data_IF_333460934501
#
_entry.id   IF_333460934501
#
_cell.length_a   1.000
_cell.length_b   1.000
_cell.length_c   1.000
_cell.angle_alpha   90.00
_cell.angle_beta   90.00
_cell.angle_gamma   90.00
#
_symmetry.space_group_name_H-M   'P 1'
#
loop_
_entity.id
_entity.type
_entity.pdbx_description
1 polymer ?
#
# COMPACT_ATOMS: atom_id res chain seq x y z
N UNK A 1 5.80 7.93 -1.66
CA UNK A 1 5.05 7.22 -1.90
C UNK A 1 3.77 6.93 -0.48
N UNK A 2 2.93 7.55 -0.54
CA UNK A 2 2.10 7.32 0.84
C UNK A 2 0.67 6.22 0.33
N UNK A 3 0.54 5.80 1.22
CA UNK A 3 -0.93 4.92 1.10
C UNK A 3 -1.98 5.40 1.26
N UNK A 4 -3.22 5.38 0.24
CA UNK A 4 -4.29 6.16 -0.19
C UNK A 4 -5.09 4.95 0.80
N UNK A 5 -4.98 3.81 0.42
CA UNK A 5 -6.11 2.81 1.28
C UNK A 5 -5.39 1.41 1.10
N UNK A 6 -5.78 0.79 2.30
CA UNK A 6 -5.54 -0.42 2.79
C UNK A 6 -6.74 -1.07 3.15
N UNK A 7 -6.36 -2.35 2.29
CA UNK A 7 -7.46 -3.74 3.09
C UNK A 7 -6.78 -5.02 3.79
N UNK A 8 -7.01 -5.65 3.86
CA UNK A 8 -6.69 -7.02 4.46
C UNK A 8 -7.82 -8.41 4.58
N UNK A 9 -7.26 -9.49 4.19
CA UNK A 9 -8.37 -10.31 4.18
C UNK A 9 -7.82 -11.83 5.15
N UNK A 10 -8.07 -12.66 5.73
CA UNK A 10 -7.88 -13.68 6.34
C UNK A 10 -7.27 -14.11 7.79
N UNK A 11 -8.04 -12.94 8.49
CA UNK A 11 -8.14 -12.62 9.47
C UNK A 11 -9.56 -12.72 10.26
N UNK A 12 -9.95 -13.55 11.63
CA UNK A 12 -11.10 -13.41 12.35
C UNK A 12 -12.11 -13.52 11.67
N UNK A 13 -12.93 -12.25 11.52
CA UNK A 13 -14.20 -12.38 10.71
C UNK A 13 -14.25 -11.92 9.46
N UNK A 14 -12.94 -11.56 8.77
CA UNK A 14 -12.51 -10.88 7.54
C UNK A 14 -11.46 -12.06 6.87
N UNK A 15 -12.33 -13.43 6.35
CA UNK A 15 -11.59 -14.35 5.82
C UNK A 15 -11.74 -14.02 4.41
N UNK A 16 -12.64 -13.85 4.06
CA UNK A 16 -12.86 -14.03 2.30
C UNK A 16 -13.08 -12.75 2.04
N UNK A 17 -13.51 -11.80 2.48
CA UNK A 17 -13.80 -10.32 2.13
C UNK A 17 -13.11 -9.77 2.28
N UNK A 18 -12.77 -8.92 1.87
CA UNK A 18 -11.67 -7.60 1.91
C UNK A 18 -12.35 -6.78 2.87
N UNK A 19 -11.14 -6.18 3.55
CA UNK A 19 -11.99 -5.19 4.85
C UNK A 19 -10.91 -4.60 5.26
N UNK A 20 -11.30 -3.24 5.34
CA UNK A 20 -9.90 -2.49 5.62
C UNK A 20 -10.87 -0.22 5.55
N UNK A 21 -9.98 0.13 4.98
CA UNK A 21 -9.73 1.76 4.83
C UNK A 21 -10.41 2.27 3.62
N UNK A 22 -11.07 2.48 2.59
CA UNK A 22 -11.12 3.06 1.69
C UNK A 22 -9.87 4.08 1.35
N UNK A 23 -10.05 4.95 2.37
CA UNK A 23 -8.99 6.05 2.13
C UNK A 23 -8.66 6.43 3.68
N UNK A 24 -7.12 6.39 4.08
CA UNK A 24 -6.72 6.87 5.44
C UNK A 24 -6.63 8.70 5.48
N UNK A 25 -7.57 9.16 6.63
CA UNK A 25 -7.02 10.65 6.17
C UNK A 25 -6.49 10.99 7.98
N UNK A 26 -5.74 11.91 7.86
CA UNK A 26 -5.32 12.00 9.23
C UNK A 26 -5.66 11.93 10.37
N UNK A 27 -7.27 12.46 10.95
CA UNK A 27 -8.26 11.80 11.44
C UNK A 27 -9.12 10.61 11.39
N UNK A 28 -9.34 9.69 11.30
CA UNK A 28 -10.16 8.22 11.30
C UNK A 28 -10.97 8.33 12.56
N UNK A 29 -12.41 7.70 12.41
CA UNK A 29 -13.24 7.62 13.25
C UNK A 29 -14.06 5.80 12.70
N UNK A 30 -13.54 4.78 13.79
CA UNK A 30 -14.23 3.56 13.69
C UNK A 30 -15.87 3.19 14.25
N UNK A 31 -16.67 3.59 13.67
CA UNK A 31 -17.71 3.16 14.17
C UNK A 31 -18.39 1.86 13.91
N UNK A 32 -19.16 1.48 14.88
CA UNK A 32 -20.06 -0.19 14.61
C UNK A 32 -20.29 -0.70 15.94
N UNK A 33 -21.48 -1.32 15.75
CA UNK A 33 -22.08 -2.24 16.78
C UNK A 33 -20.65 -2.78 17.78
N UNK A 34 -21.30 -3.36 18.87
CA UNK A 34 -19.74 -4.02 19.52
C UNK A 34 -19.90 -5.55 18.51
N UNK A 35 -18.74 -5.71 19.00
CA UNK A 35 -18.37 -7.38 17.89
C UNK A 35 -18.70 -7.03 16.68
N UNK A 36 -18.49 -5.80 16.12
CA UNK A 36 -18.73 -5.96 14.75
C UNK A 36 -17.24 -6.09 13.56
N UNK A 37 -16.33 -6.44 14.72
CA UNK A 37 -15.01 -6.60 13.74
C UNK A 37 -14.13 -5.09 13.98
N UNK A 38 -14.29 -4.15 15.07
CA UNK A 38 -13.90 -2.93 14.94
C UNK A 38 -11.92 -3.04 15.39
N UNK A 39 -12.34 -4.08 16.54
CA UNK A 39 -10.69 -4.17 16.97
C UNK A 39 -10.14 -5.08 15.88
N UNK A 40 -10.68 -5.84 14.89
CA UNK A 40 -9.62 -6.53 13.88
C UNK A 40 -8.98 -5.04 12.44
N UNK A 41 -10.11 -3.88 12.94
CA UNK A 41 -9.46 -3.17 12.24
C UNK A 41 -8.36 -2.14 12.89
N UNK A 42 -8.40 -2.10 13.98
CA UNK A 42 -7.30 -1.32 14.84
C UNK A 42 -5.98 -2.48 14.68
N UNK A 43 -6.27 -3.53 14.67
CA UNK A 43 -5.00 -4.58 14.35
C UNK A 43 -4.22 -4.56 13.42
N UNK A 44 -4.66 -4.15 12.50
CA UNK A 44 -4.31 -4.01 10.76
C UNK A 44 -3.53 -2.61 11.21
N UNK A 45 -4.21 -1.43 12.06
CA UNK A 45 -3.56 0.05 12.28
C UNK A 45 -1.92 -0.47 13.11
N UNK A 46 -1.82 -1.08 13.86
CA UNK A 46 -1.21 -1.62 14.54
C UNK A 46 0.22 -2.44 14.08
N UNK A 47 -0.34 -3.19 12.80
CA UNK A 47 0.51 -3.72 12.13
C UNK A 47 1.20 -2.36 10.77
N UNK A 48 0.30 -1.86 10.87
CA UNK A 48 0.79 -0.77 9.85
C UNK A 48 2.30 -0.22 10.19
N UNK A 49 1.90 -0.03 11.53
CA UNK A 49 2.84 0.93 12.79
C UNK A 49 3.97 0.35 12.88
N UNK A 50 3.59 -0.92 12.75
CA UNK A 50 5.15 -1.92 13.30
C UNK A 50 5.63 -2.75 12.37
N UNK A 51 6.56 -2.74 11.80
CA UNK A 51 7.33 -3.27 10.45
C UNK A 51 7.39 -5.25 10.81
N UNK A 52 7.11 -5.42 11.82
CA UNK A 52 7.70 -6.97 12.40
C UNK A 52 6.35 -7.29 12.11
N UNK A 53 5.64 -6.89 12.55
CA UNK A 53 3.69 -7.28 12.75
C UNK A 53 3.29 -7.34 11.44
N UNK A 54 3.81 -7.18 10.45
CA UNK A 54 2.99 -7.05 8.99
C UNK A 54 3.98 -8.26 8.42
N UNK A 55 5.17 -8.95 8.15
CA UNK A 55 5.18 -9.98 7.86
C UNK A 55 5.53 -11.35 8.97
N UNK A 56 5.18 -11.02 9.78
CA UNK A 56 4.62 -12.14 10.96
C UNK A 56 2.95 -12.67 10.90
N UNK A 57 2.16 -11.55 10.06
CA UNK A 57 0.48 -12.25 9.75
C UNK A 57 0.40 -12.83 8.71
N UNK A 58 -0.56 -13.93 8.54
CA UNK A 58 -0.60 -14.72 7.47
C UNK A 58 -1.82 -13.96 6.97
N UNK A 59 -1.85 -12.57 6.79
CA UNK A 59 -2.90 -12.28 6.01
C UNK A 59 -2.60 -11.97 4.79
N UNK A 60 -3.75 -11.37 3.80
CA UNK A 60 -3.58 -10.78 2.82
C UNK A 60 -3.51 -9.58 2.39
N UNK A 61 -2.94 -8.59 1.95
CA UNK A 61 -2.81 -6.96 2.01
C UNK A 61 -3.07 -6.86 0.74
N UNK A 62 -4.38 -5.45 0.18
CA UNK A 62 -4.33 -4.73 -0.95
C UNK A 62 -3.73 -3.42 -0.07
N UNK A 63 -3.24 -2.60 -1.34
CA UNK A 63 -2.93 -1.24 -0.80
C UNK A 63 -3.02 -0.91 -2.18
N UNK A 64 -3.46 0.59 -1.90
CA UNK A 64 -3.68 1.55 -3.57
C UNK A 64 -3.06 2.74 -3.04
N UNK A 65 -2.18 3.53 -3.75
CA UNK A 65 -1.92 4.78 -3.71
C UNK A 65 -1.57 5.05 -5.65
N UNK A 66 -1.35 6.86 -5.03
CA UNK A 66 -0.43 7.48 -6.28
C UNK A 66 0.92 7.22 -6.56
N UNK A 67 1.60 6.84 -7.63
CA UNK A 67 2.76 7.12 -7.34
C UNK A 67 3.52 8.63 -7.47
N UNK A 68 4.05 9.31 -6.64
CA UNK A 68 4.72 10.88 -6.25
C UNK A 68 5.80 10.37 -7.36
N UNK A 69 6.48 11.99 -7.97
CA UNK A 69 7.37 11.85 -9.11
C UNK A 69 8.63 11.69 -7.80
N UNK A 70 8.71 12.27 -6.31
CA UNK A 70 9.39 11.72 -5.53
C UNK A 70 10.38 10.08 -5.40
N UNK A 71 9.29 9.46 -5.16
CA UNK A 71 9.53 7.96 -5.09
C UNK A 71 9.83 7.82 -6.21
N UNK A 72 9.24 7.78 -7.80
CA UNK A 72 9.25 7.17 -9.14
C UNK A 72 10.92 7.53 -8.93
N UNK A 73 11.68 9.26 -8.64
CA UNK A 73 12.65 9.34 -8.72
C UNK A 73 13.65 8.74 -8.23
N UNK A 74 13.48 7.91 -6.82
CA UNK A 74 14.33 7.56 -5.99
C UNK A 74 14.63 5.76 -6.64
N UNK A 75 13.46 5.60 -7.37
CA UNK A 75 13.33 4.30 -8.21
C UNK A 75 14.08 4.31 -9.22
N UNK A 76 13.53 5.30 -10.37
CA UNK A 76 14.02 5.42 -11.83
C UNK A 76 15.11 6.70 -11.50
N UNK A 77 16.11 6.77 -11.03
CA UNK A 77 17.45 7.37 -11.10
C UNK A 77 17.18 8.10 -12.24
N UNK A 78 17.47 9.74 -11.87
CA UNK A 78 18.12 10.76 -13.68
C UNK A 78 19.52 10.34 -13.95
N UNK A 79 20.09 9.94 -12.59
CA UNK A 79 21.77 9.82 -13.36
C UNK A 79 22.09 8.34 -14.36
N UNK A 80 20.92 7.75 -13.93
CA UNK A 80 21.47 6.34 -14.70
C UNK A 80 21.10 6.80 -16.54
N UNK A 81 21.90 6.60 -17.26
CA UNK A 81 21.58 6.21 -19.14
C UNK A 81 21.07 5.13 -19.11
N UNK A 82 20.11 5.19 -20.21
CA UNK A 82 19.59 3.80 -20.69
C UNK A 82 20.27 4.00 -21.53
N UNK A 83 21.24 3.19 -22.49
CA UNK A 83 21.81 2.96 -23.41
C UNK A 83 21.06 2.54 -24.59
N UNK A 84 20.01 2.13 -24.26
CA UNK A 84 18.93 1.95 -25.30
C UNK A 84 18.03 2.78 -25.58
N UNK A 85 17.47 3.54 -25.22
CA UNK A 85 17.11 4.74 -25.39
C UNK A 85 17.46 6.32 -25.74
N UNK A 86 18.86 6.41 -25.33
CA UNK A 86 19.46 7.40 -25.67
C UNK A 86 19.24 8.47 -24.68
N UNK A 87 18.63 8.39 -23.44
CA UNK A 87 18.15 9.30 -22.61
C UNK A 87 18.38 8.62 -20.85
N UNK A 88 18.12 9.22 -19.93
CA UNK A 88 18.18 8.47 -18.66
C UNK A 88 16.90 7.65 -18.28
N UNK A 89 16.66 6.91 -17.65
CA UNK A 89 15.99 6.08 -17.42
C UNK A 89 14.86 6.82 -17.00
N UNK A 90 14.79 8.08 -16.10
CA UNK A 90 13.36 8.58 -15.60
C UNK A 90 12.82 9.18 -17.03
N UNK A 91 13.16 9.66 -17.94
CA UNK A 91 12.67 10.42 -19.45
C UNK A 91 12.09 9.04 -20.18
N UNK A 92 12.84 8.06 -20.14
CA UNK A 92 12.47 6.87 -20.66
C UNK A 92 10.87 6.16 -20.21
N UNK A 93 11.30 6.09 -18.84
CA UNK A 93 10.17 5.01 -18.06
C UNK A 93 9.53 5.76 -17.24
N UNK A 94 10.31 6.35 -16.35
CA UNK A 94 9.76 6.66 -14.43
C UNK A 94 8.54 7.98 -15.11
N UNK A 95 8.83 9.09 -15.68
CA UNK A 95 8.30 10.11 -15.67
C UNK A 95 6.60 9.85 -16.41
N UNK A 96 6.16 8.67 -16.93
CA UNK A 96 5.30 7.72 -17.12
C UNK A 96 3.87 7.65 -16.20
N UNK A 97 4.95 7.17 -14.76
CA UNK A 97 4.05 6.46 -14.24
C UNK A 97 3.52 7.62 -12.92
N UNK A 98 4.05 9.16 -12.83
CA UNK A 98 3.89 9.80 -12.40
C UNK A 98 2.31 10.04 -12.33
N UNK A 99 1.37 10.06 -11.27
CA UNK A 99 0.21 10.47 -10.71
C UNK A 99 -0.35 9.52 -11.41
N UNK A 100 -0.16 8.45 -11.56
CA UNK A 100 -0.92 6.77 -11.93
C UNK A 100 -1.60 6.70 -10.24
N UNK A 101 -2.88 6.05 -9.80
CA UNK A 101 -3.12 5.79 -9.15
C UNK A 101 -2.86 3.60 -9.44
N UNK A 102 -2.18 3.31 -8.42
CA UNK A 102 -2.04 1.85 -8.63
C UNK A 102 -2.44 1.27 -7.55
N UNK A 103 -2.53 -0.31 -7.14
CA UNK A 103 -3.16 -1.13 -6.37
C UNK A 103 -2.27 -2.05 -6.64
N UNK A 104 -1.90 -2.71 -5.19
CA UNK A 104 -1.15 -3.95 -5.54
C UNK A 104 -1.46 -4.93 -4.24
N UNK A 105 -1.18 -6.05 -4.60
CA UNK A 105 -1.46 -7.04 -3.42
C UNK A 105 -0.12 -7.43 -2.93
N UNK A 106 -0.18 -7.65 -1.18
CA UNK A 106 0.81 -8.40 -0.94
C UNK A 106 0.57 -9.68 -0.70
N UNK A 107 1.30 -10.74 -0.90
CA UNK A 107 0.73 -11.72 -0.33
C UNK A 107 1.53 -12.31 1.48
N UNK A 108 0.57 -13.40 2.09
CA UNK A 108 1.68 -13.75 2.95
C UNK A 108 3.21 -14.11 3.25
N UNK A 109 3.60 -14.41 1.68
CA UNK A 109 4.81 -15.15 1.91
C UNK A 109 5.94 -14.19 1.55
N UNK A 110 5.84 -12.50 1.15
CA UNK A 110 6.17 -11.68 0.04
C UNK A 110 6.89 -11.73 -0.73
#
# INVERSE_FOLDING_TARGET
>A
MNIDSIHFKGHSCFQKEWAGFDTIKPINVIIGRNNSGKSHLLDLVEALCSKDKIDSQSWQYRCSGVLDEEALKSEFRENLSDHASGGNYWQAHGQHFVDIPITWDVDANG
#
